data_IF_515815063434
#
_entry.id   IF_515815063434
#
_cell.length_a   1.000
_cell.length_b   1.000
_cell.length_c   1.000
_cell.angle_alpha   90.00
_cell.angle_beta   90.00
_cell.angle_gamma   90.00
#
_symmetry.space_group_name_H-M   'P 1'
#
loop_
_entity.id
_entity.type
_entity.pdbx_description
1 polymer ?
#
# COMPACT_ATOMS: atom_id res chain seq x y z
N UNK A 1 18.75 5.14 6.91
CA UNK A 1 19.29 6.22 5.53
C UNK A 1 18.05 6.70 4.53
N UNK A 2 16.71 6.33 4.83
CA UNK A 2 16.07 6.45 3.60
C UNK A 2 15.67 8.00 3.81
N UNK A 3 15.71 8.83 4.95
CA UNK A 3 15.44 9.92 4.66
C UNK A 3 16.97 11.44 4.91
N UNK A 4 17.94 10.67 4.93
CA UNK A 4 19.28 11.25 4.71
C UNK A 4 19.16 11.40 3.60
N UNK A 5 18.95 10.08 2.94
CA UNK A 5 19.00 10.25 1.26
C UNK A 5 18.21 10.91 0.35
N UNK A 6 17.26 11.58 1.51
CA UNK A 6 16.07 12.56 0.48
C UNK A 6 15.48 11.50 -0.28
N UNK A 7 15.20 10.52 -0.09
CA UNK A 7 14.16 9.51 -0.81
C UNK A 7 12.64 10.01 -0.44
N UNK A 8 12.07 9.56 -1.05
CA UNK A 8 10.29 10.17 -1.09
C UNK A 8 9.38 8.59 -1.12
N UNK A 9 8.62 8.41 0.16
CA UNK A 9 8.16 7.38 0.66
C UNK A 9 6.88 7.09 0.64
N UNK A 10 5.93 6.47 -0.05
CA UNK A 10 4.76 5.64 -0.28
C UNK A 10 4.23 4.18 0.99
N UNK A 11 3.37 5.17 2.24
CA UNK A 11 3.12 4.33 2.85
C UNK A 11 2.06 3.07 2.85
N UNK A 12 1.80 2.51 2.53
CA UNK A 12 -0.28 2.07 2.42
C UNK A 12 -0.42 1.15 3.25
N UNK A 13 -1.77 1.43 4.25
CA UNK A 13 -1.99 0.77 4.83
C UNK A 13 -3.73 0.49 4.40
N UNK A 14 -4.74 -0.90 4.88
CA UNK A 14 -6.07 -1.05 4.69
C UNK A 14 -6.47 -0.46 6.80
N UNK A 15 -5.50 -0.24 7.43
CA UNK A 15 -6.40 0.08 8.54
C UNK A 15 -5.89 1.91 8.79
N UNK A 16 -6.73 2.83 8.65
CA UNK A 16 -6.33 4.30 9.21
C UNK A 16 -5.76 4.17 10.45
N UNK A 17 -6.38 3.04 11.33
CA UNK A 17 -5.48 2.96 12.81
C UNK A 17 -3.55 2.84 12.54
N UNK A 18 -3.23 1.66 11.84
CA UNK A 18 -1.99 1.72 11.87
C UNK A 18 -1.16 3.25 10.90
N UNK A 19 -1.94 3.70 10.18
CA UNK A 19 -1.35 5.17 9.68
C UNK A 19 -1.16 6.46 10.79
N UNK A 20 -2.28 5.84 11.66
CA UNK A 20 -2.33 7.21 12.44
C UNK A 20 -1.22 6.83 13.49
N UNK A 21 -0.62 5.35 14.16
CA UNK A 21 0.26 4.88 14.85
C UNK A 21 1.62 5.46 14.20
N UNK A 22 1.73 5.59 12.83
CA UNK A 22 3.17 5.80 11.91
C UNK A 22 2.91 7.74 12.05
N UNK A 23 1.88 8.22 11.87
CA UNK A 23 1.66 9.65 11.98
C UNK A 23 2.11 9.95 13.45
N UNK A 24 1.30 9.45 14.88
CA UNK A 24 2.44 9.99 15.69
C UNK A 24 4.03 9.64 16.04
N UNK A 25 4.60 8.97 15.41
CA UNK A 25 6.08 8.42 15.11
C UNK A 25 6.05 9.53 14.27
N UNK A 26 6.09 9.82 13.17
CA UNK A 26 6.64 10.68 12.14
C UNK A 26 6.52 12.17 12.75
N UNK A 27 5.18 12.58 13.87
CA UNK A 27 5.23 13.75 14.05
C UNK A 27 6.23 14.02 15.35
N UNK A 28 6.49 12.93 16.13
CA UNK A 28 7.43 13.11 17.02
C UNK A 28 9.00 13.37 16.52
N UNK A 29 9.55 12.67 15.05
CA UNK A 29 10.92 13.36 14.18
C UNK A 29 10.88 14.45 14.01
N UNK A 30 9.14 15.10 13.80
CA UNK A 30 9.34 16.27 13.16
C UNK A 30 9.59 16.51 11.56
N UNK A 31 9.01 15.17 11.03
CA UNK A 31 8.77 14.87 9.40
C UNK A 31 8.12 15.39 8.88
N UNK A 32 8.24 16.36 7.60
CA UNK A 32 6.95 16.65 6.91
C UNK A 32 6.48 15.13 6.68
N UNK A 33 5.01 15.03 6.07
CA UNK A 33 4.16 14.23 5.36
C UNK A 33 2.56 14.77 4.99
N UNK A 34 2.46 13.66 4.33
CA UNK A 34 1.02 14.06 3.79
C UNK A 34 0.31 12.52 3.97
N UNK A 35 -1.01 12.81 3.82
CA UNK A 35 -1.98 11.62 4.26
C UNK A 35 -3.82 11.58 3.54
N UNK A 36 -3.66 10.48 2.47
CA UNK A 36 -5.00 10.54 2.29
C UNK A 36 -5.77 9.10 2.75
N UNK A 37 -7.08 9.69 3.59
CA UNK A 37 -7.60 8.97 3.98
C UNK A 37 -9.32 9.14 3.27
N UNK A 38 -10.01 7.94 3.11
CA UNK A 38 -11.53 8.07 2.81
C UNK A 38 -12.04 9.67 3.36
N UNK A 39 -11.61 9.92 4.21
CA UNK A 39 -12.26 11.49 4.78
C UNK A 39 -11.31 12.94 4.19
N UNK A 40 -10.52 12.29 3.40
CA UNK A 40 -9.90 13.84 2.93
C UNK A 40 -10.17 14.09 1.90
N UNK A 41 -10.80 15.20 1.66
CA UNK A 41 -11.88 16.19 1.08
C UNK A 41 -10.78 16.70 0.03
N UNK A 42 -9.33 17.96 0.71
CA UNK A 42 -8.75 18.51 -0.50
C UNK A 42 -7.81 17.63 -1.24
N UNK A 43 -7.80 16.47 -1.83
CA UNK A 43 -6.83 15.60 -2.67
C UNK A 43 -5.67 15.76 -3.26
N UNK A 44 -6.33 16.53 -4.11
CA UNK A 44 -5.51 17.32 -4.74
C UNK A 44 -3.99 18.11 -4.19
N UNK A 45 -4.57 18.86 -3.78
CA UNK A 45 -3.61 19.75 -2.75
C UNK A 45 -2.42 18.62 -2.02
N UNK A 46 -3.35 17.66 -1.37
CA UNK A 46 -1.98 16.96 -0.56
C UNK A 46 -1.59 15.65 -1.63
N UNK A 47 -2.17 15.42 -2.43
CA UNK A 47 -1.36 14.97 -3.42
C UNK A 47 -0.14 16.06 -4.36
N UNK A 48 -0.55 17.00 -4.46
CA UNK A 48 0.31 17.84 -5.33
C UNK A 48 1.57 18.51 -4.22
N UNK A 49 1.31 18.87 -2.82
CA UNK A 49 2.35 18.81 -1.88
C UNK A 49 3.35 17.49 -1.85
N UNK A 50 2.65 16.42 -1.76
CA UNK A 50 3.71 15.34 -2.09
C UNK A 50 4.43 15.28 -3.24
N UNK A 51 4.56 15.68 -4.09
CA UNK A 51 4.85 15.83 -5.37
C UNK A 51 5.92 16.52 -5.75
N UNK A 52 5.67 18.17 -5.55
CA UNK A 52 6.26 19.14 -5.43
C UNK A 52 7.32 19.56 -4.20
N UNK A 53 6.97 19.28 -3.07
CA UNK A 53 7.52 19.69 -1.89
C UNK A 53 8.92 18.66 -1.60
N UNK A 54 9.88 19.20 -1.56
CA UNK A 54 11.40 18.26 -1.55
C UNK A 54 11.53 17.95 -0.13
N UNK A 55 10.37 18.70 0.82
CA UNK A 55 10.95 18.52 2.37
C UNK A 55 9.44 17.34 2.71
N UNK A 56 8.23 17.55 1.63
CA UNK A 56 7.59 16.13 2.00
C UNK A 56 7.63 14.90 1.66
N UNK A 57 7.89 14.40 2.17
CA UNK A 57 9.09 12.85 1.80
C UNK A 57 8.34 12.00 2.32
N UNK A 58 7.16 11.52 2.83
CA UNK A 58 6.63 10.82 3.67
C UNK A 58 5.09 10.73 2.79
N UNK A 59 4.32 10.01 2.44
CA UNK A 59 2.98 9.62 2.19
C UNK A 59 2.33 8.73 2.20
N UNK A 60 1.52 8.95 3.63
CA UNK A 60 0.42 7.86 4.06
C UNK A 60 -0.86 7.41 3.27
N UNK A 61 -1.21 6.61 3.17
CA UNK A 61 -2.01 6.34 1.98
C UNK A 61 -2.98 5.21 2.43
N UNK A 62 -4.27 5.41 2.80
CA UNK A 62 -5.26 4.36 3.09
C UNK A 62 -5.61 3.52 1.73
N UNK A 63 -5.56 2.46 1.47
CA UNK A 63 -5.70 1.48 0.58
C UNK A 63 -6.87 1.33 -0.22
N UNK A 64 -7.97 1.63 1.26
CA UNK A 64 -9.61 2.07 0.48
C UNK A 64 -9.67 3.10 -0.01
N UNK A 65 -8.76 4.21 0.12
CA UNK A 65 -8.80 5.76 -0.55
C UNK A 65 -7.72 5.52 -2.24
N UNK A 66 -7.08 4.47 -2.05
CA UNK A 66 -6.12 4.68 -3.37
C UNK A 66 -6.93 3.84 -4.83
N UNK A 67 -8.08 3.47 -4.44
CA UNK A 67 -9.20 3.02 -5.93
C UNK A 67 -9.50 4.26 -6.85
N UNK A 68 -8.58 6.08 -6.59
CA UNK A 68 -9.10 6.74 -7.33
C UNK A 68 -7.28 7.16 -7.76
N UNK A 69 -7.60 7.71 -9.41
CA UNK A 69 -6.30 7.90 -10.18
C UNK A 69 -5.43 8.63 -9.33
N UNK A 70 -4.85 8.14 -8.96
CA UNK A 70 -3.64 9.34 -7.79
C UNK A 70 -2.35 9.14 -8.91
N UNK A 71 -1.41 10.26 -9.56
CA UNK A 71 -0.33 10.43 -9.88
C UNK A 71 0.69 10.81 -8.85
N UNK A 72 1.41 9.92 -8.67
CA UNK A 72 2.58 9.53 -7.06
C UNK A 72 4.15 9.15 -7.32
N UNK A 73 4.73 9.87 -8.92
CA UNK A 73 5.52 9.48 -9.98
C UNK A 73 6.77 10.16 -8.72
N UNK A 74 6.67 11.06 -7.72
CA UNK A 74 7.91 11.39 -7.24
C UNK A 74 8.71 10.54 -6.15
N UNK A 75 7.75 9.41 -5.76
CA UNK A 75 8.06 8.37 -5.12
C UNK A 75 8.93 7.49 -5.71
N UNK A 76 9.93 6.81 -4.76
CA UNK A 76 11.24 5.55 -5.23
C UNK A 76 11.01 4.82 -4.57
N UNK A 77 10.03 4.74 -2.85
CA UNK A 77 9.94 3.54 -2.09
C UNK A 77 8.60 3.70 -1.81
N UNK A 78 7.80 2.97 -1.67
CA UNK A 78 6.80 2.02 -1.31
C UNK A 78 6.76 0.42 -0.70
N UNK A 79 5.78 0.88 0.89
CA UNK A 79 5.91 0.13 1.77
C UNK A 79 4.19 0.09 1.58
N UNK A 80 4.22 -1.36 2.15
CA UNK A 80 2.95 -2.09 2.17
C UNK A 80 2.98 -2.83 3.68
N UNK A 81 2.29 -2.01 4.60
CA UNK A 81 2.55 -2.29 6.17
C UNK A 81 1.34 -3.29 6.66
N UNK A 82 0.15 -4.13 5.85
CA UNK A 82 -0.13 -4.96 6.23
C UNK A 82 -0.91 -5.50 4.60
N UNK A 83 -0.73 -7.38 4.77
CA UNK A 83 -1.45 -7.47 3.32
C UNK A 83 -2.93 -7.16 3.40
N UNK A 84 -2.97 -6.64 2.07
CA UNK A 84 -4.19 -6.83 1.52
C UNK A 84 -5.08 -8.08 0.61
N UNK A 85 -6.19 -8.79 1.11
CA UNK A 85 -6.74 -9.47 0.49
C UNK A 85 -6.88 -10.10 -1.14
N UNK A 86 -6.81 -8.31 -1.72
CA UNK A 86 -7.08 -7.98 -3.05
C UNK A 86 -5.66 -7.57 -3.77
N UNK A 87 -5.11 -8.88 -4.75
CA UNK A 87 -3.43 -8.50 -5.16
C UNK A 87 -3.74 -7.44 -5.90
N UNK A 88 -4.34 -7.29 -6.53
CA UNK A 88 -5.40 -6.67 -8.24
C UNK A 88 -5.20 -5.02 -7.49
N UNK A 89 -5.70 -4.75 -6.33
CA UNK A 89 -5.40 -3.45 -6.01
C UNK A 89 -4.20 -2.84 -5.47
N UNK A 90 -3.95 -3.97 -4.68
CA UNK A 90 -2.23 -3.73 -4.04
C UNK A 90 -1.35 -2.99 -5.35
N UNK A 91 -1.41 -4.17 -6.71
CA UNK A 91 -0.69 -4.11 -7.54
C UNK A 91 -1.16 -2.24 -8.54
N UNK A 92 -2.61 -2.14 -8.19
CA UNK A 92 -2.74 -0.94 -9.06
C UNK A 92 -2.32 0.11 -7.44
N UNK A 93 -1.90 0.14 -6.79
CA UNK A 93 -1.70 1.28 -5.98
C UNK A 93 -0.01 1.35 -6.40
N UNK A 94 0.53 0.13 -6.62
CA UNK A 94 2.38 0.20 -6.80
C UNK A 94 2.38 0.88 -8.02
N UNK A 95 1.11 0.47 -9.23
CA UNK A 95 1.77 1.21 -10.52
C UNK A 95 1.24 2.53 -10.58
N UNK A 96 0.56 3.21 -9.04
CA UNK A 96 0.66 4.38 -9.42
C UNK A 96 1.61 5.25 -8.84
N UNK A 97 2.74 4.70 -8.34
CA UNK A 97 4.16 5.17 -8.00
C UNK A 97 4.86 4.80 -9.36
N UNK A 98 5.39 3.53 -10.12
CA UNK A 98 5.84 3.06 -11.01
C UNK A 98 5.22 3.82 -12.50
N UNK A 99 5.73 4.71 -13.04
CA UNK A 99 5.19 5.22 -14.06
C UNK A 99 5.66 4.78 -15.48
N UNK A 100 5.75 4.18 -16.10
CA UNK A 100 6.44 3.85 -17.80
C UNK A 100 6.71 4.67 -17.99
N UNK A 101 7.91 5.17 -18.74
CA UNK A 101 8.80 5.95 -18.82
C UNK A 101 9.82 7.15 -17.62
N UNK A 102 9.32 6.58 -16.89
CA UNK A 102 10.61 7.10 -15.63
C UNK A 102 11.67 6.32 -15.34
N UNK A 103 13.42 6.88 -15.84
CA UNK A 103 14.13 5.73 -15.22
C UNK A 103 14.86 5.48 -13.84
N UNK A 104 14.01 6.04 -13.01
CA UNK A 104 14.03 6.13 -11.42
C UNK A 104 13.44 4.52 -10.92
N UNK A 105 14.29 3.55 -10.74
CA UNK A 105 13.54 2.55 -9.56
C UNK A 105 13.01 3.14 -8.71
N UNK A 106 11.66 2.12 -8.26
CA UNK A 106 10.66 1.94 -7.33
C UNK A 106 10.57 0.66 -6.69
N UNK A 107 11.05 0.90 -5.32
CA UNK A 107 11.36 -0.40 -4.79
C UNK A 107 9.97 -0.10 -3.91
N UNK A 108 9.89 -2.05 -3.63
CA UNK A 108 8.14 -2.41 -2.82
C UNK A 108 8.98 -3.21 -2.15
N UNK A 109 8.52 -2.98 -1.09
CA UNK A 109 8.60 -3.54 0.27
C UNK A 109 7.63 -4.23 0.63
N UNK A 110 6.86 -5.21 0.78
CA UNK A 110 5.60 -5.83 1.99
C UNK A 110 6.09 -6.48 3.40
N UNK A 111 5.80 -5.80 4.56
CA UNK A 111 5.63 -6.82 5.60
C UNK A 111 4.45 -7.39 5.93
N UNK A 112 5.27 -8.30 5.92
CA UNK A 112 4.41 -9.88 6.92
C UNK A 112 4.57 -10.29 7.82
N UNK A 113 3.72 -10.60 9.16
CA UNK A 113 3.90 -10.54 10.21
C UNK A 113 3.99 -12.46 9.91
N UNK A 114 5.39 -12.82 10.78
CA UNK A 114 5.36 -14.60 10.64
C UNK A 114 4.56 -15.29 11.82
N UNK A 115 4.49 -16.30 11.51
CA UNK A 115 3.64 -17.39 12.33
C UNK A 115 2.20 -16.47 12.54
N UNK A 116 1.63 -15.87 11.92
CA UNK A 116 0.61 -15.02 11.70
C UNK A 116 -0.57 -15.58 10.85
N UNK A 117 -1.81 -14.85 10.95
CA UNK A 117 -2.90 -14.80 10.04
C UNK A 117 -2.22 -13.99 8.72
N UNK A 118 -1.22 -13.46 8.73
CA UNK A 118 -0.84 -12.63 7.17
C UNK A 118 -0.01 -13.45 6.13
N UNK A 119 0.78 -14.59 7.25
CA UNK A 119 1.83 -15.05 6.29
C UNK A 119 0.93 -16.81 5.50
N UNK A 120 -0.21 -17.40 6.00
CA UNK A 120 -1.23 -17.62 5.59
C UNK A 120 -2.33 -16.94 5.00
N UNK A 121 -2.73 -15.57 4.80
CA UNK A 121 -3.50 -15.19 3.52
C UNK A 121 -2.36 -14.73 2.25
N UNK A 122 -1.01 -14.71 2.70
CA UNK A 122 0.04 -14.48 1.63
C UNK A 122 0.06 -15.58 0.76
N UNK A 123 0.12 -16.76 1.36
CA UNK A 123 0.15 -18.04 0.75
C UNK A 123 -0.81 -18.74 0.01
N UNK A 124 -2.20 -18.47 0.34
CA UNK A 124 -3.32 -18.07 -0.17
C UNK A 124 -3.26 -17.38 -1.17
N UNK A 125 -2.93 -16.58 -0.84
CA UNK A 125 -2.73 -14.97 -2.60
C UNK A 125 -2.15 -15.89 -3.38
N UNK A 126 -0.64 -16.68 -2.83
CA UNK A 126 -0.22 -17.51 -3.96
C UNK A 126 -0.43 -18.29 -5.07
N UNK A 127 -1.03 -19.31 -3.87
CA UNK A 127 -1.65 -20.38 -4.55
C UNK A 127 -2.96 -19.31 -5.61
N UNK A 128 -3.41 -19.24 -5.48
CA UNK A 128 -5.13 -18.38 -5.83
C UNK A 128 -4.43 -17.30 -7.09
N UNK A 129 -2.88 -16.78 -7.51
CA UNK A 129 -2.56 -15.63 -7.92
C UNK A 129 -1.50 -16.93 -9.53
N UNK A 130 -1.46 -18.10 -9.31
CA UNK A 130 -1.00 -19.73 -9.75
C UNK A 130 -2.56 -19.55 -10.65
N UNK A 131 -3.30 -20.16 -10.11
CA UNK A 131 -4.79 -20.43 -10.35
C UNK A 131 -5.43 -19.49 -11.27
N UNK A 132 -5.66 -18.27 -10.65
CA UNK A 132 -6.34 -17.25 -11.39
C UNK A 132 -5.53 -16.36 -12.40
N UNK A 133 -4.19 -16.77 -12.57
CA UNK A 133 -3.82 -16.38 -14.13
C UNK A 133 -4.65 -16.89 -15.38
N UNK A 134 -5.29 -18.15 -14.90
CA UNK A 134 -5.73 -19.34 -15.76
C UNK A 134 -7.52 -18.25 -15.70
N UNK A 135 -8.35 -18.13 -14.89
CA UNK A 135 -9.09 -17.48 -14.94
C UNK A 135 -9.63 -16.00 -14.39
N UNK A 136 -9.86 -14.83 -15.06
CA UNK A 136 -9.38 -13.10 -14.45
C UNK A 136 -10.81 -12.90 -13.44
N UNK A 137 -11.16 -12.08 -12.76
CA UNK A 137 -12.13 -10.84 -11.97
C UNK A 137 -13.02 -11.50 -11.56
N UNK A 138 -12.66 -10.92 -10.13
CA UNK A 138 -13.90 -10.96 -9.18
C UNK A 138 -13.37 -10.11 -8.23
N UNK A 139 -14.19 -8.99 -7.80
CA UNK A 139 -14.20 -8.12 -6.85
C UNK A 139 -13.85 -8.07 -5.43
N UNK A 140 -14.67 -9.79 -5.06
CA UNK A 140 -14.63 -10.08 -3.77
C UNK A 140 -13.98 -10.83 -3.64
N UNK A 141 -12.76 -11.09 -2.97
CA UNK A 141 -11.97 -11.86 -2.90
C UNK A 141 -11.85 -13.40 -1.87
N UNK A 142 -13.28 -13.49 -0.95
CA UNK A 142 -13.76 -14.66 -0.29
C UNK A 142 -14.58 -15.22 -1.33
N UNK A 143 -15.31 -14.68 -2.43
CA UNK A 143 -16.25 -15.41 -3.40
C UNK A 143 -15.70 -16.44 -4.22
N UNK A 144 -14.41 -16.60 -4.23
CA UNK A 144 -12.96 -17.82 -4.58
C UNK A 144 -12.84 -18.72 -3.36
N UNK A 145 -12.88 -18.60 -1.88
CA UNK A 145 -12.29 -18.86 -1.33
C UNK A 145 -13.44 -20.28 -0.56
N UNK A 146 -13.33 -21.34 -0.17
CA UNK A 146 -13.35 -22.34 0.08
C UNK A 146 -13.70 -22.42 1.96
N UNK A 147 -14.81 -23.22 2.48
CA UNK A 147 -14.70 -23.10 3.54
C UNK A 147 -13.66 -23.31 4.57
N UNK A 148 -13.10 -24.73 4.32
CA UNK A 148 -11.84 -25.19 5.04
C UNK A 148 -10.29 -23.95 4.18
N UNK A 149 -10.68 -23.58 3.48
CA UNK A 149 -9.78 -22.26 3.13
C UNK A 149 -9.67 -21.83 4.35
N UNK A 150 -10.91 -21.10 4.65
CA UNK A 150 -11.36 -20.04 5.31
C UNK A 150 -11.34 -20.73 6.62
N UNK A 151 -11.38 -21.95 7.15
CA UNK A 151 -11.31 -22.67 8.76
C UNK A 151 -9.49 -22.69 8.88
N UNK A 152 -9.18 -23.20 7.87
CA UNK A 152 -7.22 -23.26 7.55
C UNK A 152 -6.58 -22.08 8.35
N UNK A 153 -6.82 -20.70 7.98
CA UNK A 153 -6.50 -19.02 8.27
C UNK A 153 -6.69 -18.84 10.12
N UNK A 154 -7.80 -19.97 10.65
CA UNK A 154 -7.65 -19.80 11.69
C UNK A 154 -7.31 -20.79 12.77
N UNK A 155 -6.95 -22.14 12.35
CA UNK A 155 -6.27 -22.79 12.69
C UNK A 155 -4.84 -23.44 12.69
#
# INVERSE_FOLDING_TARGET
NLMAEKHKVLIFSSFVKHLNLLKERIEAENWKYSVLTGQTRNRGEVINAFQNDPDNRIFLISLKAGGVGLNLTSADYVFIIDPWWNPAAENQAISRAHRIGQDKKVFVYRFITEHSIEEKIQLLKDKKSSLARKFISSNNPFKAVTKEEIVGLFS
#
